data_IF_032276218086
#
_entry.id   IF_032276218086
#
_cell.length_a   1.000
_cell.length_b   1.000
_cell.length_c   1.000
_cell.angle_alpha   90.00
_cell.angle_beta   90.00
_cell.angle_gamma   90.00
#
_symmetry.space_group_name_H-M   'P 1'
#
loop_
_entity.id
_entity.type
_entity.pdbx_description
1 polymer ?
#
# COMPACT_ATOMS: atom_id res chain seq x y z
N UNK A 1 4.49 -7.75 6.32
CA UNK A 1 5.64 -7.92 4.81
C UNK A 1 6.99 -7.37 5.51
N UNK A 2 7.15 -6.05 5.65
CA UNK A 2 8.57 -6.01 5.53
C UNK A 2 9.70 -6.95 6.57
N UNK A 3 9.36 -7.06 7.53
CA UNK A 3 10.12 -8.83 7.89
C UNK A 3 10.51 -9.80 7.87
N UNK A 4 8.98 -10.13 7.18
CA UNK A 4 8.91 -11.31 6.40
C UNK A 4 10.42 -11.51 5.02
N UNK A 5 10.05 -10.29 4.54
CA UNK A 5 10.61 -9.92 3.11
C UNK A 5 12.31 -9.60 3.57
N UNK A 6 12.61 -9.04 5.06
CA UNK A 6 13.98 -8.75 5.68
C UNK A 6 14.60 -10.33 5.95
N UNK A 7 13.93 -10.91 6.41
CA UNK A 7 14.49 -12.24 6.72
C UNK A 7 14.26 -13.23 5.33
N UNK A 8 13.67 -13.03 4.37
CA UNK A 8 14.24 -13.96 3.52
C UNK A 8 15.37 -13.09 2.34
N UNK A 9 15.40 -12.13 2.38
CA UNK A 9 16.45 -11.53 1.65
C UNK A 9 18.04 -11.40 2.64
N UNK A 10 17.70 -11.06 3.47
CA UNK A 10 18.99 -11.36 4.37
C UNK A 10 19.38 -13.16 4.65
N UNK A 11 18.62 -14.04 4.18
CA UNK A 11 19.28 -15.50 3.93
C UNK A 11 19.58 -15.45 2.26
N UNK A 12 18.92 -14.94 1.50
CA UNK A 12 19.30 -15.22 -0.04
C UNK A 12 20.83 -14.47 -0.03
N UNK A 13 21.14 -13.46 0.65
CA UNK A 13 22.42 -12.48 0.79
C UNK A 13 23.38 -13.58 1.68
N UNK A 14 23.20 -14.16 2.37
CA UNK A 14 23.99 -15.43 3.08
C UNK A 14 24.30 -16.66 2.80
N UNK A 15 23.80 -16.53 0.74
CA UNK A 15 23.97 -17.92 0.15
C UNK A 15 22.66 -19.01 0.49
N UNK A 16 22.14 -18.71 1.73
CA UNK A 16 21.01 -19.51 1.93
C UNK A 16 19.76 -19.70 1.21
N UNK A 17 20.46 -19.43 0.05
CA UNK A 17 19.10 -19.56 -1.57
C UNK A 17 17.86 -19.43 -1.09
N UNK A 18 17.23 -19.14 -1.60
CA UNK A 18 15.61 -18.16 -2.43
C UNK A 18 14.53 -18.24 -1.10
N UNK A 19 13.59 -17.83 -1.28
CA UNK A 19 12.54 -18.02 -0.23
C UNK A 19 10.97 -17.67 -1.21
N UNK A 20 10.17 -18.22 -0.89
CA UNK A 20 8.86 -17.65 -1.58
C UNK A 20 7.77 -17.20 -0.65
N UNK A 21 7.60 -15.73 -0.96
CA UNK A 21 6.59 -15.31 -0.05
C UNK A 21 4.98 -14.78 -0.34
N UNK A 22 4.15 -15.23 0.06
CA UNK A 22 2.47 -15.11 -0.31
C UNK A 22 2.08 -13.75 0.63
N UNK A 23 2.44 -12.70 -0.17
CA UNK A 23 1.59 -11.58 -0.18
C UNK A 23 -0.10 -11.14 0.57
N UNK A 24 -0.65 -11.80 0.93
CA UNK A 24 -2.18 -11.76 0.88
C UNK A 24 -2.96 -10.43 1.22
N UNK A 25 -3.25 -9.85 -0.01
CA UNK A 25 -4.12 -8.45 -0.64
C UNK A 25 -5.04 -8.40 -1.56
N UNK A 26 -5.54 -7.70 -1.24
CA UNK A 26 -6.98 -7.52 -1.98
C UNK A 26 -6.78 -5.76 -3.05
N UNK A 27 -7.21 -6.46 -4.80
CA UNK A 27 -7.70 -5.46 -5.38
C UNK A 27 -8.33 -4.54 -5.35
N UNK A 28 -8.82 -3.39 -4.92
CA UNK A 28 -10.56 -2.55 -4.09
C UNK A 28 -11.08 -2.38 -5.91
N UNK A 29 -10.47 -1.76 -6.84
CA UNK A 29 -10.43 -1.54 -8.18
C UNK A 29 -11.21 -2.91 -9.09
N UNK A 30 -11.90 -2.75 -10.39
CA UNK A 30 -11.43 -3.96 -11.48
C UNK A 30 -10.35 -4.04 -11.82
N UNK A 31 -10.10 -5.52 -12.83
CA UNK A 31 -8.73 -5.45 -13.00
C UNK A 31 -7.85 -5.11 -14.13
N UNK A 32 -9.39 -3.89 -14.76
CA UNK A 32 -8.28 -2.60 -15.55
C UNK A 32 -9.47 -1.16 -15.34
N UNK A 33 -8.69 -0.56 -15.72
CA UNK A 33 -9.74 1.47 -15.55
C UNK A 33 -11.25 0.78 -16.28
N UNK A 34 -11.24 0.09 -17.06
CA UNK A 34 -12.60 -0.07 -18.04
C UNK A 34 -13.40 -1.60 -17.23
N UNK A 35 -13.04 -1.96 -16.06
CA UNK A 35 -13.54 -3.54 -15.43
C UNK A 35 -14.48 -2.72 -14.79
N UNK A 36 -16.02 -2.99 -14.95
CA UNK A 36 -17.17 -2.72 -13.90
C UNK A 36 -17.22 -3.74 -12.61
N UNK A 37 -15.94 -4.86 -12.30
CA UNK A 37 -16.11 -5.26 -11.00
C UNK A 37 -17.05 -6.14 -10.84
N UNK A 38 -18.14 -6.49 -11.82
CA UNK A 38 -19.36 -7.29 -11.17
C UNK A 38 -19.40 -8.62 -10.61
N UNK A 39 -17.81 -9.38 -10.97
CA UNK A 39 -17.07 -10.66 -10.25
C UNK A 39 -17.34 -9.87 -8.74
N UNK A 40 -16.73 -9.21 -8.43
CA UNK A 40 -16.81 -9.13 -6.78
C UNK A 40 -17.51 -8.38 -5.71
N UNK A 41 -17.53 -9.60 -4.79
CA UNK A 41 -18.73 -8.89 -3.57
C UNK A 41 -18.48 -8.00 -3.62
N UNK A 42 -19.81 -7.14 -3.06
CA UNK A 42 -19.65 -5.78 -2.49
C UNK A 42 -19.15 -6.06 -1.08
N UNK A 43 -19.68 -6.91 -0.44
CA UNK A 43 -19.61 -7.05 1.18
C UNK A 43 -17.99 -7.62 1.27
N UNK A 44 -17.65 -8.64 0.56
CA UNK A 44 -15.85 -8.73 0.30
C UNK A 44 -15.07 -7.41 0.23
N UNK A 45 -15.43 -6.46 -0.64
CA UNK A 45 -14.84 -5.31 -1.29
C UNK A 45 -14.61 -4.58 0.13
N UNK A 46 -15.86 -4.23 0.99
CA UNK A 46 -15.70 -3.72 2.07
C UNK A 46 -15.52 -4.01 3.18
N UNK A 47 -15.46 -5.08 3.51
CA UNK A 47 -14.88 -6.24 4.78
C UNK A 47 -12.71 -5.36 4.71
N UNK A 48 -12.87 -5.89 2.92
CA UNK A 48 -11.25 -5.61 2.49
C UNK A 48 -10.70 -3.85 3.08
N UNK A 49 -11.82 -2.96 2.90
CA UNK A 49 -11.40 -1.88 2.81
C UNK A 49 -10.91 -1.39 3.92
N UNK A 50 -11.90 -2.10 5.05
CA UNK A 50 -11.82 -1.97 7.03
C UNK A 50 -10.42 -2.45 7.20
N UNK A 51 -9.86 -3.08 6.04
CA UNK A 51 -7.91 -3.47 5.86
C UNK A 51 -7.08 -2.54 5.71
N UNK A 52 -7.46 -1.23 4.67
CA UNK A 52 -6.88 -0.40 4.29
C UNK A 52 -5.33 -0.54 4.88
N UNK A 53 -4.03 -1.30 4.22
CA UNK A 53 -2.83 -1.05 4.92
C UNK A 53 -2.40 0.47 5.58
N UNK A 54 -2.92 1.60 4.56
CA UNK A 54 -2.11 2.99 4.34
C UNK A 54 -2.94 3.47 5.95
N UNK A 55 -4.80 3.01 5.97
CA UNK A 55 -5.07 3.90 7.00
C UNK A 55 -4.51 2.92 8.42
N UNK A 56 -4.24 1.79 8.26
CA UNK A 56 -3.67 0.49 9.87
C UNK A 56 -2.45 1.21 9.91
N UNK A 57 -1.74 1.43 9.25
CA UNK A 57 -0.14 2.06 9.25
C UNK A 57 -0.24 3.33 9.84
N UNK A 58 -1.05 4.02 9.19
CA UNK A 58 -0.90 5.90 9.64
C UNK A 58 -1.81 5.84 10.61
N UNK A 59 -2.64 5.05 10.75
CA UNK A 59 -2.95 4.92 12.88
C UNK A 59 -2.06 4.68 13.59
N UNK A 60 -1.56 3.28 13.33
CA UNK A 60 -0.52 3.06 14.50
C UNK A 60 0.55 3.87 14.91
N UNK A 61 1.20 4.67 13.54
CA UNK A 61 2.20 5.38 13.51
C UNK A 61 1.61 7.29 14.30
N UNK A 62 0.40 7.40 14.53
CA UNK A 62 -0.07 8.26 14.87
C UNK A 62 -0.30 7.93 16.47
N UNK A 63 -0.80 7.02 16.59
CA UNK A 63 -0.58 6.13 17.81
C UNK A 63 0.50 6.05 18.92
N UNK A 64 1.90 5.81 18.16
CA UNK A 64 3.14 6.01 18.82
C UNK A 64 3.70 7.27 18.35
N UNK A 65 3.42 8.22 18.21
CA UNK A 65 3.54 9.61 17.82
C UNK A 65 4.50 9.87 17.66
N UNK A 66 4.71 8.75 16.18
CA UNK A 66 5.73 8.93 14.58
C UNK A 66 5.03 9.72 13.78
N UNK A 67 3.99 10.06 13.68
CA UNK A 67 3.19 11.07 12.77
C UNK A 67 1.83 11.52 13.34
N UNK A 68 1.64 13.00 13.02
CA UNK A 68 0.64 13.58 13.35
C UNK A 68 -0.07 13.90 11.86
N UNK A 69 -1.07 14.18 12.55
CA UNK A 69 -2.32 14.95 10.97
C UNK A 69 -1.89 15.51 10.04
N UNK A 70 -1.32 16.88 10.63
CA UNK A 70 -1.09 17.53 10.38
C UNK A 70 0.23 17.02 9.05
N UNK A 71 1.31 16.20 9.65
CA UNK A 71 2.38 15.81 8.95
C UNK A 71 1.42 14.53 7.61
N UNK A 72 0.59 14.18 8.05
CA UNK A 72 -0.11 13.23 7.09
C UNK A 72 -0.45 13.83 5.80
N UNK A 73 -1.24 15.22 6.21
CA UNK A 73 -1.57 15.73 5.43
C UNK A 73 -0.76 16.65 4.66
N UNK A 74 -0.03 16.94 5.01
CA UNK A 74 0.85 17.75 4.10
C UNK A 74 1.69 16.67 3.67
N UNK A 75 2.10 15.62 3.56
CA UNK A 75 2.58 14.34 2.45
C UNK A 75 1.69 14.40 1.49
N UNK A 76 0.68 14.26 1.70
CA UNK A 76 -0.36 13.61 0.74
C UNK A 76 -0.60 15.32 -0.05
N UNK A 77 -0.52 16.62 0.48
CA UNK A 77 -0.28 17.56 -0.62
C UNK A 77 1.04 17.90 -1.45
N UNK A 78 2.15 17.34 -0.68
CA UNK A 78 3.19 17.29 -1.48
C UNK A 78 3.26 16.12 -2.42
N UNK A 79 2.97 15.03 -2.31
CA UNK A 79 2.95 13.75 -3.51
C UNK A 79 1.95 14.47 -4.45
N UNK A 80 0.63 14.99 -4.63
CA UNK A 80 -0.13 15.47 -5.22
C UNK A 80 0.32 16.73 -6.31
N UNK A 81 1.34 17.40 -5.24
CA UNK A 81 2.16 18.34 -6.58
C UNK A 81 2.97 17.81 -7.31
N UNK A 82 3.85 16.71 -6.72
CA UNK A 82 5.14 16.04 -7.27
C UNK A 82 4.14 15.14 -8.72
N UNK A 83 3.00 14.41 -8.18
CA UNK A 83 2.30 13.89 -9.58
C UNK A 83 1.45 15.05 -10.83
N UNK A 84 1.43 16.04 -10.11
CA UNK A 84 0.79 17.00 -11.26
C UNK A 84 2.24 17.65 -11.83
N UNK A 85 3.35 17.80 -11.29
CA UNK A 85 4.54 18.45 -11.98
C UNK A 85 4.64 16.96 -13.11
N UNK A 86 5.22 15.87 -12.58
CA UNK A 86 4.70 14.83 -13.64
C UNK A 86 3.98 14.09 -14.43
N UNK A 87 2.89 14.70 -14.46
CA UNK A 87 1.61 15.17 -15.71
C UNK A 87 2.18 15.88 -16.53
N UNK A 88 2.42 17.03 -15.87
CA UNK A 88 2.89 18.27 -17.12
C UNK A 88 4.57 18.03 -17.89
N UNK A 89 5.27 17.63 -16.90
CA UNK A 89 6.44 17.12 -17.90
C UNK A 89 6.33 15.73 -19.03
N UNK A 90 5.16 15.49 -19.10
CA UNK A 90 4.85 14.26 -19.91
C UNK A 90 3.98 14.61 -20.71
N UNK A 91 3.38 15.96 -21.02
CA UNK A 91 2.73 16.71 -22.19
C UNK A 91 3.35 16.86 -22.79
#
# INVERSE_FOLDING_TARGET
VYRSVKVAVDRARAGGGPSFIEAKTYRFLGHYVGDPALYMPPDEREAWRQRDAILKLGGQLRAWGYLTEQEDEQMAADIEAELQAGVEYAR
#
